data_IF_459827827577
#
_entry.id   IF_459827827577
#
_cell.length_a   1.000
_cell.length_b   1.000
_cell.length_c   1.000
_cell.angle_alpha   90.00
_cell.angle_beta   90.00
_cell.angle_gamma   90.00
#
_symmetry.space_group_name_H-M   'P 1'
#
loop_
_entity.id
_entity.type
_entity.pdbx_description
1 polymer ?
#
# COMPACT_ATOMS: atom_id res chain seq x y z
N UNK A 1 -5.98 14.22 -14.43
CA UNK A 1 -4.57 13.50 -14.39
C UNK A 1 -4.95 12.41 -15.10
N UNK A 2 -3.92 12.03 -16.08
CA UNK A 2 -3.99 10.99 -16.96
C UNK A 2 -3.91 9.58 -16.59
N UNK A 3 -4.89 8.48 -16.68
CA UNK A 3 -5.14 7.38 -15.94
C UNK A 3 -3.94 6.50 -17.09
N UNK A 4 -3.66 5.50 -15.94
CA UNK A 4 -2.41 4.67 -16.39
C UNK A 4 -3.49 3.10 -17.47
N UNK A 5 -2.73 3.39 -18.19
CA UNK A 5 -2.89 1.36 -18.74
C UNK A 5 -2.07 0.44 -19.48
N UNK A 6 -2.75 -0.45 -20.21
CA UNK A 6 -1.22 -1.12 -20.75
C UNK A 6 -0.04 -1.59 -20.14
N UNK A 7 -0.30 -2.02 -18.86
CA UNK A 7 0.37 -2.55 -18.21
C UNK A 7 0.86 -3.90 -17.55
N UNK A 8 0.01 -4.40 -18.09
CA UNK A 8 0.20 -5.93 -17.92
C UNK A 8 1.24 -6.59 -18.83
N UNK A 9 1.70 -6.29 -19.63
CA UNK A 9 2.67 -6.81 -20.10
C UNK A 9 4.19 -6.17 -19.90
N UNK A 10 3.88 -5.31 -18.91
CA UNK A 10 5.29 -4.91 -18.04
C UNK A 10 4.75 -5.91 -16.24
N UNK A 11 3.83 -6.12 -16.45
CA UNK A 11 3.59 -7.07 -14.91
C UNK A 11 3.96 -8.33 -15.31
N UNK A 12 3.82 -9.00 -16.99
CA UNK A 12 4.11 -10.36 -17.29
C UNK A 12 5.61 -10.68 -17.44
N UNK A 13 6.21 -9.86 -17.56
CA UNK A 13 7.55 -9.35 -18.17
C UNK A 13 7.95 -10.61 -17.55
N UNK A 14 8.93 -11.67 -18.00
CA UNK A 14 10.21 -12.59 -17.41
C UNK A 14 10.69 -11.95 -16.27
N UNK A 15 11.32 -11.15 -16.75
CA UNK A 15 12.03 -10.54 -15.45
C UNK A 15 11.75 -10.25 -13.93
N UNK A 16 10.38 -9.66 -14.51
CA UNK A 16 9.58 -9.51 -13.43
C UNK A 16 8.51 -10.31 -12.28
N UNK A 17 8.59 -11.34 -13.13
CA UNK A 17 8.19 -12.61 -12.69
C UNK A 17 8.95 -13.34 -11.79
N UNK A 18 9.93 -13.91 -12.89
CA UNK A 18 11.18 -14.22 -11.85
C UNK A 18 11.91 -13.51 -10.72
N UNK A 19 11.73 -12.29 -10.82
CA UNK A 19 11.87 -11.45 -9.52
C UNK A 19 11.13 -11.55 -8.51
N UNK A 20 9.84 -11.62 -8.94
CA UNK A 20 8.75 -12.20 -7.97
C UNK A 20 8.70 -13.28 -7.53
N UNK A 21 8.71 -14.28 -8.19
CA UNK A 21 9.31 -15.96 -7.47
C UNK A 21 10.33 -15.99 -6.84
N UNK A 22 11.69 -15.32 -7.13
CA UNK A 22 12.56 -15.11 -5.66
C UNK A 22 12.61 -14.45 -4.65
N UNK A 23 11.91 -13.19 -4.63
CA UNK A 23 11.38 -12.80 -3.73
C UNK A 23 10.05 -13.45 -2.53
N UNK A 24 8.94 -13.84 -3.42
CA UNK A 24 8.17 -14.71 -2.46
C UNK A 24 9.40 -16.01 -2.08
N UNK A 25 10.34 -16.77 -1.95
CA UNK A 25 10.52 -17.71 -2.04
C UNK A 25 12.16 -17.42 -1.14
N UNK A 26 12.19 -15.90 -0.56
CA UNK A 26 13.58 -15.87 0.06
C UNK A 26 13.45 -16.17 1.26
N UNK A 27 14.66 -16.86 1.70
CA UNK A 27 14.97 -17.90 2.74
C UNK A 27 14.63 -19.08 2.95
N UNK A 28 15.57 -19.77 3.65
CA UNK A 28 15.81 -20.61 3.57
C UNK A 28 13.97 -21.80 4.16
N UNK A 29 13.10 -21.64 5.54
CA UNK A 29 12.36 -21.96 5.85
C UNK A 29 11.12 -21.50 4.78
N UNK A 30 11.08 -20.50 4.11
CA UNK A 30 10.18 -20.76 2.99
C UNK A 30 10.45 -21.84 1.85
N UNK A 31 11.49 -22.00 1.31
CA UNK A 31 12.43 -23.12 0.45
C UNK A 31 11.55 -24.41 1.13
N UNK A 32 12.08 -24.75 1.83
CA UNK A 32 12.44 -25.89 2.99
C UNK A 32 10.86 -26.13 2.85
N UNK A 33 9.38 -24.86 2.82
CA UNK A 33 8.15 -25.50 3.31
C UNK A 33 7.93 -26.98 2.19
N UNK A 34 6.43 -27.14 2.47
CA UNK A 34 5.82 -28.30 1.28
C UNK A 34 5.61 -27.18 0.13
N UNK A 35 5.31 -26.32 0.67
CA UNK A 35 4.51 -25.53 -0.96
C UNK A 35 6.03 -24.81 -1.58
N UNK A 36 7.01 -24.46 -1.05
CA UNK A 36 8.39 -23.99 -1.44
C UNK A 36 8.91 -24.97 -2.04
N UNK A 37 9.35 -26.17 -1.91
CA UNK A 37 9.44 -27.83 -2.27
C UNK A 37 8.75 -27.72 -4.18
N UNK A 38 7.55 -28.03 -3.68
CA UNK A 38 6.76 -28.00 -4.84
C UNK A 38 6.49 -26.64 -5.94
N UNK A 39 6.53 -25.45 -5.78
CA UNK A 39 7.31 -24.49 -6.44
C UNK A 39 8.77 -24.33 -7.33
N UNK A 40 9.56 -25.09 -6.43
CA UNK A 40 11.13 -24.84 -6.90
C UNK A 40 10.91 -26.36 -7.97
N UNK A 41 10.26 -26.81 -7.87
CA UNK A 41 10.51 -28.16 -8.63
C UNK A 41 9.73 -28.00 -10.17
N UNK A 42 8.58 -27.55 -9.67
CA UNK A 42 7.33 -26.75 -11.27
C UNK A 42 7.59 -25.57 -11.05
N UNK A 43 9.07 -24.81 -11.42
CA UNK A 43 8.70 -23.24 -11.48
C UNK A 43 8.36 -23.04 -13.01
N UNK A 44 8.65 -23.59 -13.86
CA UNK A 44 8.45 -23.49 -15.46
C UNK A 44 6.52 -23.18 -15.55
N UNK A 45 6.40 -24.00 -15.22
CA UNK A 45 4.60 -24.29 -15.28
C UNK A 45 3.91 -23.40 -14.57
N UNK A 46 4.66 -23.20 -13.03
CA UNK A 46 3.90 -22.29 -12.73
C UNK A 46 4.09 -20.64 -12.94
N UNK A 47 5.07 -20.40 -13.27
CA UNK A 47 5.33 -18.91 -14.23
C UNK A 47 4.42 -19.19 -15.05
N UNK A 48 4.12 -20.05 -16.42
CA UNK A 48 3.75 -19.81 -17.21
C UNK A 48 2.22 -19.84 -16.89
N UNK A 49 1.71 -20.69 -15.82
CA UNK A 49 0.14 -21.00 -15.93
C UNK A 49 -0.17 -19.55 -15.39
N UNK A 50 0.59 -18.65 -14.12
CA UNK A 50 0.44 -17.38 -13.52
C UNK A 50 0.75 -16.18 -14.80
N UNK A 51 1.57 -16.11 -15.73
CA UNK A 51 1.52 -15.40 -16.64
C UNK A 51 0.42 -15.19 -17.72
N UNK A 52 0.00 -16.52 -18.23
CA UNK A 52 -1.31 -16.95 -18.32
C UNK A 52 -2.84 -16.16 -17.64
N UNK A 53 -2.84 -16.30 -16.47
CA UNK A 53 -3.99 -16.02 -15.54
C UNK A 53 -4.43 -13.88 -15.75
N UNK A 54 -2.62 -13.91 -15.85
CA UNK A 54 -2.61 -12.16 -14.95
C UNK A 54 -2.63 -11.47 -16.31
N UNK A 55 -2.28 -12.24 -18.02
CA UNK A 55 -2.45 -11.26 -19.52
C UNK A 55 -3.72 -11.66 -19.65
N UNK A 56 -4.20 -12.61 -19.50
CA UNK A 56 -6.17 -12.47 -19.62
C UNK A 56 -7.25 -11.92 -18.35
N UNK A 57 -6.61 -11.47 -17.62
CA UNK A 57 -6.66 -10.75 -16.36
C UNK A 57 -7.78 -11.85 -15.48
N UNK A 58 -8.31 -12.86 -15.68
CA UNK A 58 -8.34 -14.08 -14.81
C UNK A 58 -7.92 -14.32 -13.39
N UNK A 59 -6.76 -14.38 -13.28
CA UNK A 59 -6.15 -14.38 -11.67
C UNK A 59 -6.76 -13.69 -11.02
N UNK A 60 -6.87 -14.41 -9.86
CA UNK A 60 -7.59 -13.84 -8.20
C UNK A 60 -7.23 -14.01 -7.30
N UNK A 61 -7.32 -13.33 -6.38
CA UNK A 61 -7.05 -14.26 -4.87
C UNK A 61 -8.22 -14.81 -4.22
N UNK A 62 -8.68 -16.13 -4.24
CA UNK A 62 -9.86 -17.03 -3.41
C UNK A 62 -9.84 -17.33 -2.20
N UNK A 63 -8.45 -17.55 -1.87
CA UNK A 63 -8.70 -17.73 -0.58
C UNK A 63 -7.66 -17.67 0.25
N UNK A 64 -7.80 -17.76 2.04
CA UNK A 64 -6.39 -17.23 2.88
C UNK A 64 -6.97 -17.91 3.70
N UNK A 65 -5.32 -17.76 4.72
CA UNK A 65 -5.77 -18.11 6.16
C UNK A 65 -5.81 -17.37 7.16
N UNK A 66 -6.24 -17.61 8.29
CA UNK A 66 -5.69 -16.52 8.85
C UNK A 66 -5.02 -17.45 10.38
N UNK A 67 -4.08 -16.31 10.39
CA UNK A 67 -3.03 -16.69 11.56
C UNK A 67 -3.02 -15.44 12.65
N UNK A 68 -2.92 -15.68 14.00
CA UNK A 68 -2.70 -14.38 14.47
C UNK A 68 -0.95 -14.51 15.36
N UNK A 69 -0.81 -13.32 15.35
CA UNK A 69 1.07 -12.92 15.46
C UNK A 69 0.66 -11.90 16.51
N UNK A 70 1.96 -11.65 17.52
CA UNK A 70 2.01 -10.40 18.02
C UNK A 70 2.90 -9.73 18.18
N UNK A 71 2.59 -8.45 17.43
CA UNK A 71 3.62 -8.04 16.68
C UNK A 71 3.60 -6.13 18.20
N UNK A 72 4.66 -5.71 18.31
CA UNK A 72 4.50 -4.78 19.67
C UNK A 72 3.47 -5.26 20.51
N UNK A 73 3.31 -6.27 21.27
CA UNK A 73 2.77 -6.58 22.31
C UNK A 73 0.82 -6.57 21.81
N UNK A 74 0.47 -6.28 20.71
CA UNK A 74 -0.67 -6.16 20.24
C UNK A 74 -1.07 -7.42 19.64
N UNK A 75 -2.09 -8.59 19.88
CA UNK A 75 -2.65 -9.69 18.81
C UNK A 75 -3.28 -8.87 17.36
N UNK A 76 -2.84 -9.67 16.30
CA UNK A 76 -3.09 -9.30 15.26
C UNK A 76 -3.09 -10.39 14.42
N UNK A 77 -4.74 -10.23 13.74
CA UNK A 77 -4.65 -11.39 12.83
C UNK A 77 -4.26 -11.41 11.38
N UNK A 78 -3.94 -11.62 10.76
CA UNK A 78 -3.36 -11.51 9.66
C UNK A 78 -4.06 -12.82 8.57
N UNK A 79 -4.17 -12.30 7.15
CA UNK A 79 -4.02 -13.33 6.17
C UNK A 79 -3.28 -13.79 5.39
N UNK A 80 -3.56 -14.68 4.71
CA UNK A 80 -1.90 -16.15 5.07
C UNK A 80 -2.74 -16.43 3.43
N UNK A 81 -2.37 -15.94 2.26
CA UNK A 81 -2.58 -16.68 1.00
C UNK A 81 -1.56 -17.42 0.56
N UNK A 82 -2.08 -18.07 -0.14
CA UNK A 82 -1.24 -19.72 -1.09
C UNK A 82 0.12 -18.71 -1.38
N UNK A 83 1.26 -19.48 -1.88
CA UNK A 83 2.96 -19.21 -1.56
C UNK A 83 2.53 -18.93 -3.39
N UNK A 84 1.91 -19.61 -4.22
CA UNK A 84 1.53 -19.31 -5.51
C UNK A 84 0.98 -18.01 -5.82
N UNK A 85 -0.11 -17.77 -4.98
CA UNK A 85 -0.74 -16.28 -5.32
C UNK A 85 -0.33 -15.58 -4.88
N UNK A 86 0.83 -15.24 -3.90
CA UNK A 86 2.13 -14.32 -3.50
C UNK A 86 2.82 -13.63 -4.45
N UNK A 87 3.21 -14.92 -5.58
CA UNK A 87 4.19 -14.48 -6.65
C UNK A 87 3.52 -13.36 -7.42
N UNK A 88 2.07 -13.99 -8.13
CA UNK A 88 1.08 -13.37 -8.78
C UNK A 88 0.92 -11.84 -8.19
N UNK A 89 0.84 -11.67 -6.72
CA UNK A 89 -0.09 -10.37 -6.03
C UNK A 89 1.77 -9.64 -6.21
N UNK A 90 2.64 -10.31 -6.13
CA UNK A 90 4.02 -9.13 -6.25
C UNK A 90 4.33 -8.64 -7.58
N UNK A 91 4.08 -9.84 -8.55
CA UNK A 91 4.45 -9.21 -9.65
C UNK A 91 3.24 -8.01 -10.03
N UNK A 92 2.17 -8.17 -9.74
CA UNK A 92 1.07 -7.09 -10.20
C UNK A 92 1.66 -5.97 -9.06
N UNK A 93 1.82 -5.98 -7.99
CA UNK A 93 2.00 -4.86 -7.12
C UNK A 93 3.31 -4.19 -7.34
N UNK A 94 4.30 -5.27 -7.92
CA UNK A 94 5.91 -4.48 -8.30
C UNK A 94 5.51 -3.68 -8.87
N UNK A 95 4.67 -3.51 -10.23
CA UNK A 95 5.02 -2.94 -11.44
C UNK A 95 3.55 -1.59 -10.77
N UNK A 96 2.11 -2.10 -10.17
CA UNK A 96 1.31 -0.97 -9.84
C UNK A 96 1.78 -0.08 -8.67
N UNK A 97 3.12 -0.56 -7.86
CA UNK A 97 3.53 0.93 -6.53
C UNK A 97 4.22 1.60 -7.62
N UNK A 98 4.87 1.26 -8.72
CA UNK A 98 5.74 2.69 -9.26
C UNK A 98 4.63 3.41 -9.70
N UNK A 99 3.58 3.37 -10.26
CA UNK A 99 2.48 3.95 -10.79
C UNK A 99 1.72 5.05 -9.41
N UNK A 100 1.40 4.19 -8.64
CA UNK A 100 0.74 4.73 -6.74
C UNK A 100 2.01 5.85 -6.49
N UNK A 101 3.34 5.10 -6.55
CA UNK A 101 3.82 6.23 -6.35
C UNK A 101 4.25 7.37 -6.44
N UNK A 102 3.84 7.91 -7.66
CA UNK A 102 3.42 9.01 -8.78
C UNK A 102 2.57 10.17 -7.83
N UNK A 103 1.25 9.36 -7.37
CA UNK A 103 0.43 10.10 -6.65
C UNK A 103 0.60 10.26 -5.26
N UNK A 104 1.55 9.90 -4.49
CA UNK A 104 2.10 10.41 -2.90
C UNK A 104 2.84 11.71 -2.81
N UNK A 105 2.36 12.66 -1.91
CA UNK A 105 3.22 13.46 -1.65
C UNK A 105 4.51 13.03 -0.89
N UNK A 106 5.43 13.99 -1.19
CA UNK A 106 6.78 13.10 -0.88
C UNK A 106 6.87 13.05 0.64
N UNK A 107 6.41 13.35 1.60
CA UNK A 107 6.23 12.63 3.04
C UNK A 107 5.50 12.52 3.19
N UNK A 108 5.02 11.85 2.44
CA UNK A 108 4.54 10.01 2.67
C UNK A 108 5.32 8.85 2.64
N UNK A 109 5.20 8.18 4.12
CA UNK A 109 6.05 7.31 3.96
C UNK A 109 5.40 5.88 4.27
N UNK A 110 6.66 4.59 4.50
CA UNK A 110 6.13 3.30 4.59
C UNK A 110 5.86 2.76 3.65
N UNK A 111 6.46 1.23 3.46
CA UNK A 111 6.08 0.46 2.64
C UNK A 111 6.19 1.52 0.82
N UNK A 112 7.05 2.22 0.83
CA UNK A 112 7.53 3.15 -0.32
C UNK A 112 9.12 2.71 -0.24
N UNK A 113 9.31 2.47 -1.58
CA UNK A 113 10.91 1.72 -1.88
C UNK A 113 11.60 3.50 -2.02
N UNK A 114 13.06 3.38 -0.78
CA UNK A 114 13.46 4.34 -0.02
C UNK A 114 12.99 5.19 0.44
N UNK A 115 11.68 5.28 1.24
CA UNK A 115 11.17 6.15 1.99
C UNK A 115 10.55 5.45 2.99
N UNK A 116 11.41 5.12 4.09
CA UNK A 116 11.49 4.73 5.51
C UNK A 116 11.09 5.96 6.20
N UNK A 117 11.72 5.56 7.61
CA UNK A 117 10.87 6.08 9.06
C UNK A 117 12.93 7.31 8.97
N UNK A 118 13.72 6.69 8.56
CA UNK A 118 14.56 7.83 8.54
C UNK A 118 15.04 8.74 7.49
N UNK A 119 14.38 8.34 6.53
CA UNK A 119 14.05 9.95 5.02
C UNK A 119 13.11 10.50 5.60
N UNK A 120 11.96 10.03 6.23
CA UNK A 120 10.85 10.96 6.93
C UNK A 120 11.25 11.64 8.31
N UNK A 121 12.19 11.29 8.65
CA UNK A 121 12.89 11.94 9.65
C UNK A 121 13.59 12.94 9.62
N UNK A 122 14.14 12.80 8.44
CA UNK A 122 15.31 13.69 7.66
C UNK A 122 14.63 15.22 7.35
N UNK A 123 13.73 14.78 6.36
CA UNK A 123 12.75 15.67 6.10
C UNK A 123 12.15 16.49 7.67
N UNK A 124 11.74 15.92 8.35
CA UNK A 124 10.86 16.65 9.55
C UNK A 124 12.03 17.54 10.19
N UNK A 125 13.63 17.41 10.47
CA UNK A 125 14.22 17.54 11.02
C UNK A 125 14.99 19.27 10.07
N UNK A 126 15.07 18.53 8.99
CA UNK A 126 15.32 19.64 7.85
C UNK A 126 14.41 21.07 7.90
N UNK A 127 12.90 20.56 8.00
CA UNK A 127 11.38 21.59 7.55
C UNK A 127 11.92 22.69 9.14
N UNK A 128 11.90 21.68 10.29
CA UNK A 128 12.07 22.33 11.68
C UNK A 128 13.74 23.23 11.75
N UNK A 129 14.24 23.09 11.12
CA UNK A 129 15.86 24.28 11.08
C UNK A 129 15.39 25.51 10.03
N UNK A 130 14.89 24.96 9.17
CA UNK A 130 14.50 26.12 7.92
C UNK A 130 13.17 27.09 8.45
N UNK A 131 12.33 26.47 8.82
CA UNK A 131 10.77 27.41 9.60
C UNK A 131 11.13 26.92 11.37
N UNK A 132 11.79 27.43 11.83
CA UNK A 132 11.15 27.18 13.79
C UNK A 132 10.01 27.86 13.77
N UNK A 133 9.90 29.03 13.31
CA UNK A 133 8.01 29.68 13.49
C UNK A 133 7.30 28.88 13.31
N UNK A 134 7.39 28.42 11.94
CA UNK A 134 6.41 27.49 11.17
C UNK A 134 5.63 25.89 11.71
N UNK A 135 7.13 25.68 12.36
CA UNK A 135 7.30 24.01 13.05
C UNK A 135 7.38 24.37 14.38
N UNK A 136 6.91 25.28 15.08
CA UNK A 136 6.69 25.70 16.73
C UNK A 136 6.14 24.71 17.31
N UNK A 137 4.66 24.35 16.82
CA UNK A 137 3.27 23.33 17.72
C UNK A 137 3.24 22.09 16.63
N UNK A 138 3.29 20.56 17.68
CA UNK A 138 3.04 19.47 16.59
C UNK A 138 1.56 18.97 16.85
N UNK A 139 0.78 18.73 16.03
CA UNK A 139 -0.39 17.93 16.03
C UNK A 139 0.11 16.23 15.41
N UNK A 140 -0.59 15.23 16.55
CA UNK A 140 -0.36 13.58 15.81
C UNK A 140 -1.58 13.30 16.14
N UNK A 141 -1.56 12.49 14.95
CA UNK A 141 -3.04 11.53 15.12
C UNK A 141 -2.84 10.26 14.42
N UNK A 142 -3.32 9.34 14.60
CA UNK A 142 -3.77 8.25 14.41
C UNK A 142 -5.19 7.37 14.09
N UNK A 143 -5.09 6.67 12.60
CA UNK A 143 -6.58 5.81 12.49
C UNK A 143 -6.95 5.18 13.40
N UNK A 144 -7.88 4.90 13.99
CA UNK A 144 -8.13 4.01 14.88
C UNK A 144 -8.14 2.44 13.55
N UNK A 145 -8.37 1.30 13.87
CA UNK A 145 -7.95 0.43 12.84
C UNK A 145 -8.39 0.49 11.58
N UNK A 146 -7.15 1.26 10.83
CA UNK A 146 -7.41 1.61 9.57
C UNK A 146 -7.82 0.81 8.86
N UNK A 147 -6.90 -0.16 8.71
CA UNK A 147 -6.84 -1.60 7.42
C UNK A 147 -8.74 -2.59 7.67
N UNK A 148 -9.47 -2.37 8.81
CA UNK A 148 -10.02 -3.13 9.14
C UNK A 148 -11.39 -2.16 9.06
N UNK A 149 -11.20 -0.53 9.09
CA UNK A 149 -12.48 -0.01 8.95
C UNK A 149 -12.55 0.93 7.63
N UNK A 150 -11.41 0.34 6.64
CA UNK A 150 -11.22 1.24 5.33
C UNK A 150 -12.75 0.43 4.46
N UNK A 151 -13.66 1.30 3.86
CA UNK A 151 -14.57 0.76 3.33
C UNK A 151 -13.63 1.05 1.45
N UNK A 152 -13.94 -0.42 1.22
CA UNK A 152 -13.71 -1.18 0.03
C UNK A 152 -13.78 -0.40 -1.24
N UNK A 153 -15.20 0.15 -1.19
CA UNK A 153 -15.81 1.11 -2.34
C UNK A 153 -15.08 2.01 -2.56
N UNK A 154 -14.48 3.10 -1.58
CA UNK A 154 -13.21 4.15 -1.75
C UNK A 154 -12.47 3.70 -2.20
N UNK A 155 -11.60 2.50 -2.03
CA UNK A 155 -10.33 2.14 -2.22
C UNK A 155 -10.49 1.95 -4.20
N UNK A 156 -12.04 0.82 -4.72
CA UNK A 156 -12.06 0.80 -5.65
C UNK A 156 -12.28 1.93 -6.56
N UNK A 157 -13.10 3.07 -6.34
CA UNK A 157 -13.20 4.63 -6.49
C UNK A 157 -11.49 4.95 -7.08
N UNK A 158 -10.96 4.67 -5.88
CA UNK A 158 -9.12 5.73 -6.09
C UNK A 158 -8.69 4.65 -7.08
N UNK A 159 -8.26 3.22 -7.18
CA UNK A 159 -8.06 2.55 -8.26
C UNK A 159 -8.34 2.74 -9.35
N UNK A 160 -9.95 3.28 -9.72
CA UNK A 160 -10.42 3.31 -10.64
C UNK A 160 -9.65 4.56 -11.45
N UNK A 161 -9.69 6.07 -10.65
CA UNK A 161 -8.60 6.91 -10.98
C UNK A 161 -7.88 7.22 -11.77
N UNK A 162 -6.54 5.58 -11.39
CA UNK A 162 -5.54 5.28 -11.59
C UNK A 162 -5.51 5.02 -12.83
N UNK A 163 -6.10 3.54 -12.42
CA UNK A 163 -6.15 2.98 -14.13
C UNK A 163 -7.21 2.55 -14.95
N UNK A 164 -6.99 2.39 -16.06
CA UNK A 164 -8.01 2.13 -17.23
C UNK A 164 -8.30 0.72 -17.46
N UNK A 165 -7.24 0.35 -17.43
CA UNK A 165 -7.39 -1.41 -17.29
C UNK A 165 -8.26 -2.23 -17.06
N UNK A 166 -9.30 -2.62 -17.59
CA UNK A 166 -10.70 -3.14 -16.86
C UNK A 166 -9.60 -4.43 -16.12
N UNK A 167 -9.05 -5.38 -16.93
CA UNK A 167 -8.60 -6.41 -16.24
C UNK A 167 -7.41 -6.31 -14.90
N UNK A 168 -7.03 -5.30 -15.33
CA UNK A 168 -5.96 -5.11 -13.81
C UNK A 168 -6.94 -4.49 -12.82
N UNK A 169 -8.13 -4.19 -13.26
CA UNK A 169 -8.43 -3.37 -11.81
C UNK A 169 -9.76 -4.36 -11.21
N UNK A 170 -9.94 -5.70 -12.38
CA UNK A 170 -10.75 -6.92 -11.58
C UNK A 170 -9.27 -7.50 -11.26
N UNK A 171 -8.73 -7.51 -11.36
CA UNK A 171 -7.33 -8.25 -10.45
C UNK A 171 -6.80 -7.72 -8.86
N UNK A 172 -7.47 -6.56 -9.49
CA UNK A 172 -6.85 -5.22 -8.21
C UNK A 172 -8.10 -5.73 -6.86
N UNK A 173 -9.17 -5.32 -7.73
CA UNK A 173 -10.53 -6.17 -6.76
C UNK A 173 -10.69 -7.18 -6.02
N UNK A 174 -10.11 -8.02 -6.44
CA UNK A 174 -10.00 -9.51 -5.85
C UNK A 174 -8.80 -9.29 -4.52
N UNK A 175 -8.19 -8.62 -4.71
CA UNK A 175 -7.12 -8.02 -3.35
C UNK A 175 -7.74 -7.12 -2.27
N UNK A 176 -8.61 -5.89 -2.59
CA UNK A 176 -9.72 -5.04 -2.19
C UNK A 176 -10.52 -6.26 -1.40
N UNK A 177 -11.50 -6.63 -1.83
CA UNK A 177 -12.69 -7.59 -1.69
C UNK A 177 -12.00 -8.99 -1.05
N UNK A 178 -10.83 -9.27 -0.70
CA UNK A 178 -10.50 -10.75 0.27
C UNK A 178 -10.97 -10.49 1.40
N UNK A 179 -11.33 -9.98 1.93
CA UNK A 179 -11.93 -9.71 3.43
C UNK A 179 -13.27 -9.23 3.23
N UNK A 180 -14.28 -10.02 4.09
CA UNK A 180 -15.77 -9.34 4.38
C UNK A 180 -15.95 -7.55 4.14
N UNK A 181 -15.10 -7.23 5.15
CA UNK A 181 -14.59 -5.68 5.65
C UNK A 181 -13.17 -5.54 5.45
N UNK A 182 -12.94 -4.09 5.18
CA UNK A 182 -11.38 -3.49 5.52
C UNK A 182 -10.61 -4.34 3.84
N UNK A 183 -9.22 -4.00 4.48
CA UNK A 183 -8.26 -4.65 4.14
C UNK A 183 -7.65 -5.81 4.68
N UNK A 184 -6.90 -6.68 4.02
CA UNK A 184 -6.23 -7.65 4.56
C UNK A 184 -4.70 -7.43 4.82
N UNK A 185 -4.51 -7.55 6.38
CA UNK A 185 -3.65 -7.21 6.95
C UNK A 185 -2.62 -8.42 7.09
N UNK A 186 -1.86 -8.48 5.96
CA UNK A 186 -0.41 -9.72 5.61
C UNK A 186 -0.11 -9.47 3.98
N UNK A 187 -1.84 -9.07 3.35
CA UNK A 187 -1.43 -8.71 1.92
C UNK A 187 -0.69 -7.52 1.97
N UNK A 188 0.56 -7.54 0.59
CA UNK A 188 1.11 -7.30 0.06
C UNK A 188 0.37 -5.63 -0.80
N UNK A 189 -0.49 -5.85 -1.16
CA UNK A 189 -1.46 -5.07 -2.14
C UNK A 189 -1.75 -4.00 -0.79
N UNK A 190 -2.27 -4.17 0.77
CA UNK A 190 -2.82 -3.41 0.94
C UNK A 190 -1.97 -2.28 1.72
N UNK A 191 -0.84 -2.02 1.83
CA UNK A 191 -0.15 -0.94 2.05
C UNK A 191 -0.21 0.12 1.14
N UNK A 192 0.11 -0.91 -0.03
CA UNK A 192 -0.23 0.48 -1.46
C UNK A 192 -1.24 1.08 -1.46
N UNK A 193 -2.64 0.11 -1.83
CA UNK A 193 -3.82 0.41 -1.65
C UNK A 193 -4.07 1.21 -0.41
N UNK A 194 -3.99 1.28 0.22
CA UNK A 194 -4.12 1.87 1.71
C UNK A 194 -3.36 3.46 1.54
N UNK A 195 -2.42 3.52 1.06
CA UNK A 195 -1.79 4.94 0.96
C UNK A 195 -2.15 5.42 -0.22
N UNK A 196 -2.83 4.40 -1.35
CA UNK A 196 -3.07 5.73 -2.46
C UNK A 196 -4.29 6.26 -1.54
N UNK A 197 -5.62 5.42 -0.36
CA UNK A 197 -6.45 6.13 -0.30
C UNK A 197 -6.32 6.70 0.51
N UNK A 198 -5.22 6.97 1.34
CA UNK A 198 -5.06 7.94 2.28
C UNK A 198 -4.36 9.32 1.25
N UNK A 199 -3.53 8.88 0.09
CA UNK A 199 -2.72 9.98 -0.49
C UNK A 199 -4.19 10.53 -1.07
N UNK A 200 -5.07 9.91 -1.56
CA UNK A 200 -6.24 10.69 -2.30
C UNK A 200 -7.69 11.82 -0.65
N UNK A 201 -7.89 11.07 0.17
CA UNK A 201 -8.58 11.47 0.97
C UNK A 201 -7.90 12.18 2.22
N UNK A 202 -6.90 12.11 2.34
CA UNK A 202 -6.04 12.97 3.48
C UNK A 202 -4.79 14.17 2.83
N UNK A 203 -4.07 13.33 2.43
CA UNK A 203 -2.73 14.04 1.86
C UNK A 203 -3.08 14.92 1.15
N UNK A 204 -3.58 14.74 0.10
CA UNK A 204 -3.84 16.11 -0.85
C UNK A 204 -4.93 16.81 -0.58
N UNK A 205 -5.82 16.38 0.46
CA UNK A 205 -7.03 17.30 1.05
C UNK A 205 -6.24 18.45 1.82
N UNK A 206 -5.39 18.06 2.80
CA UNK A 206 -4.78 18.61 3.61
C UNK A 206 -3.89 19.70 2.72
N UNK A 207 -3.11 19.06 2.01
CA UNK A 207 -2.12 20.31 0.94
C UNK A 207 -3.09 20.91 0.50
N UNK A 208 -3.81 20.58 -0.55
CA UNK A 208 -4.59 21.45 -1.62
C UNK A 208 -5.15 22.28 -1.04
N UNK A 209 -6.24 21.99 -0.17
CA UNK A 209 -7.56 22.74 0.44
C UNK A 209 -7.41 23.41 1.65
N UNK A 210 -6.23 22.99 2.99
CA UNK A 210 -5.56 23.66 3.85
C UNK A 210 -4.08 24.47 3.51
N UNK A 211 -3.48 24.30 2.67
CA UNK A 211 -2.23 24.50 2.09
C UNK A 211 -0.84 24.03 3.49
N UNK A 212 -1.67 22.73 4.26
CA UNK A 212 -1.05 22.80 5.02
C UNK A 212 0.82 22.33 4.56
N UNK A 213 1.34 23.32 5.21
CA UNK A 213 2.95 22.89 4.56
C UNK A 213 3.78 21.52 5.72
N UNK A 214 3.69 21.70 6.48
CA UNK A 214 4.66 20.68 7.33
C UNK A 214 3.91 19.58 7.79
N UNK A 215 3.64 18.74 6.57
CA UNK A 215 2.61 17.18 7.04
C UNK A 215 3.32 16.32 6.55
N UNK A 216 3.49 15.45 7.43
CA UNK A 216 4.16 13.90 7.28
C UNK A 216 2.95 13.16 7.44
N UNK A 217 3.53 11.84 6.86
CA UNK A 217 2.62 10.75 6.96
C UNK A 217 3.20 9.39 7.07
N UNK A 218 3.39 8.27 8.11
CA UNK A 218 4.27 6.89 7.89
C UNK A 218 2.95 6.26 8.30
N UNK A 219 2.39 5.10 6.81
CA UNK A 219 1.18 4.49 7.08
C UNK A 219 -0.29 5.21 7.43
N UNK A 220 -0.91 4.88 9.02
CA UNK A 220 -1.79 5.57 9.27
C UNK A 220 -1.62 6.79 10.32
N UNK A 221 -0.18 6.72 10.89
CA UNK A 221 -0.15 7.68 11.88
C UNK A 221 0.60 8.97 10.46
N UNK A 222 0.40 10.54 11.32
CA UNK A 222 0.08 11.31 10.41
C UNK A 222 0.50 12.37 11.67
N UNK A 223 1.72 13.50 10.62
CA UNK A 223 2.23 14.68 12.11
C UNK A 223 2.12 15.94 11.13
N UNK A 224 1.38 16.74 11.88
CA UNK A 224 1.33 18.11 11.39
C UNK A 224 2.33 18.91 12.07
N UNK A 225 2.98 19.88 11.59
CA UNK A 225 3.89 21.41 12.20
C UNK A 225 3.37 22.36 11.70
N UNK A 226 3.01 23.03 12.78
CA UNK A 226 2.32 24.48 12.54
C UNK A 226 2.79 25.55 13.60
N UNK A 227 2.69 27.14 12.93
CA UNK A 227 3.20 27.87 13.86
C UNK A 227 1.82 28.66 15.45
N UNK A 228 0.78 27.83 15.04
CA UNK A 228 -0.10 28.24 16.27
C UNK A 228 -0.91 27.11 16.32
N UNK A 229 -1.15 27.00 18.07
CA UNK A 229 -2.23 25.86 18.22
C UNK A 229 -3.58 26.09 17.64
N UNK A 230 -4.19 27.25 17.11
CA UNK A 230 -5.29 27.51 16.45
C UNK A 230 -5.51 27.07 15.31
N UNK A 231 -4.45 27.63 14.79
CA UNK A 231 -4.13 26.67 13.40
C UNK A 231 -4.44 24.86 13.02
N UNK A 232 -3.39 24.38 14.44
CA UNK A 232 -3.47 23.41 14.62
C UNK A 232 -4.82 22.55 14.75
N UNK A 233 -5.77 23.55 15.25
CA UNK A 233 -6.88 23.29 16.17
C UNK A 233 -7.72 22.71 14.40
N UNK A 234 -8.34 24.29 13.59
CA UNK A 234 -8.85 23.92 12.30
C UNK A 234 -8.20 23.09 11.77
N UNK A 235 -6.82 22.21 11.61
CA UNK A 235 -6.45 21.39 10.87
C UNK A 235 -7.16 19.69 11.32
N UNK A 236 -7.07 20.13 12.74
CA UNK A 236 -7.72 18.62 13.22
C UNK A 236 -9.34 18.90 13.30
N UNK A 237 -9.77 19.40 13.09
CA UNK A 237 -11.05 19.80 13.04
C UNK A 237 -11.31 19.53 11.52
N UNK A 238 -10.76 19.41 10.74
CA UNK A 238 -10.51 18.92 8.93
C UNK A 238 -9.93 17.79 8.73
N UNK A 239 -9.59 17.03 9.78
CA UNK A 239 -9.13 15.43 9.74
C UNK A 239 -10.49 14.60 10.52
N UNK A 240 -10.98 15.01 11.42
CA UNK A 240 -12.04 14.26 12.29
C UNK A 240 -13.46 14.66 11.88
N UNK A 241 -13.43 15.92 10.54
CA UNK A 241 -14.71 16.49 10.34
C UNK A 241 -15.68 15.24 9.04
N UNK A 242 -16.89 15.15 8.66
CA UNK A 242 -17.20 14.52 7.95
C UNK A 242 -16.63 14.58 6.45
N UNK A 243 -15.85 13.11 6.66
CA UNK A 243 -15.38 12.68 5.35
C UNK A 243 -16.43 12.42 4.05
#
# INVERSE_FOLDING_TARGET
MRRVGYIIEEIVEPSNMEASFRQVLRGSKRKRSRQGCYLLAHKPEVLEELVAQIASGTFRVKDYREREIIEGGKLRRIQVIPMKDRIAVHAIMAVVDRHLRKRFIRTTSASIKRRGMHDLLAYVRRDMAEDPDGTRYCYKFDITKFYESVKQDFVMYCVSRVFKDAKLVTMLESFIRLMPEGLSIGLRSSQGLGNLLLSVYLDHYLKDRYAVRHFYRYCDDGVVLGKTKAELWKIRDAVHGPM
#
